data_IF_473295651545
#
_entry.id   IF_473295651545
#
_cell.length_a   1.000
_cell.length_b   1.000
_cell.length_c   1.000
_cell.angle_alpha   90.00
_cell.angle_beta   90.00
_cell.angle_gamma   90.00
#
_symmetry.space_group_name_H-M   'P 1'
#
loop_
_entity.id
_entity.type
_entity.pdbx_description
1 polymer ?
#
# COMPACT_ATOMS: atom_id res chain seq x y z
N UNK A 1 18.06 -13.94 -4.58
CA UNK A 1 17.68 -14.22 -3.09
C UNK A 1 16.81 -14.97 -2.54
N UNK A 2 17.20 -15.22 -1.46
CA UNK A 2 15.84 -15.98 -0.68
C UNK A 2 14.90 -15.27 0.23
N UNK A 3 13.77 -15.65 0.17
CA UNK A 3 12.81 -15.42 0.35
C UNK A 3 12.59 -14.34 1.75
N UNK A 4 13.75 -15.23 2.68
CA UNK A 4 13.88 -14.62 4.41
C UNK A 4 14.90 -13.53 4.06
N UNK A 5 16.12 -13.52 3.08
CA UNK A 5 17.22 -12.40 3.18
C UNK A 5 16.34 -11.22 2.44
N UNK A 6 15.30 -11.53 1.70
CA UNK A 6 14.43 -9.93 0.95
C UNK A 6 13.58 -9.66 2.10
N UNK A 7 13.10 -10.62 3.15
CA UNK A 7 12.00 -10.04 4.18
C UNK A 7 12.83 -9.35 5.05
N UNK A 8 13.71 -10.00 5.00
CA UNK A 8 14.84 -8.68 6.76
C UNK A 8 15.35 -7.64 5.96
N UNK A 9 15.95 -7.27 4.01
CA UNK A 9 16.64 -6.22 4.14
C UNK A 9 15.34 -5.07 3.63
N UNK A 10 14.28 -5.67 3.06
CA UNK A 10 12.90 -4.81 3.48
C UNK A 10 12.53 -4.26 4.66
N UNK A 11 12.09 -5.30 5.90
CA UNK A 11 12.20 -4.68 7.18
C UNK A 11 12.98 -3.53 7.63
N UNK A 12 14.57 -4.09 7.31
CA UNK A 12 15.31 -3.07 7.76
C UNK A 12 15.23 -1.33 7.02
N UNK A 13 15.11 -1.74 5.58
CA UNK A 13 14.73 -0.90 4.49
C UNK A 13 13.25 0.43 5.00
N UNK A 14 12.35 -0.41 5.51
CA UNK A 14 11.11 -0.04 6.19
C UNK A 14 11.47 0.96 7.07
N UNK A 15 12.23 0.02 8.64
CA UNK A 15 12.64 0.80 9.07
C UNK A 15 13.53 2.14 9.29
N UNK A 16 14.41 2.05 8.34
CA UNK A 16 15.23 2.84 7.94
C UNK A 16 14.48 4.75 7.33
N UNK A 17 13.85 4.47 6.92
CA UNK A 17 13.03 5.46 5.77
C UNK A 17 11.84 5.72 6.92
N UNK A 18 11.00 5.16 7.40
CA UNK A 18 10.79 5.35 8.83
C UNK A 18 11.14 6.24 9.73
N UNK A 19 12.16 5.89 10.09
CA UNK A 19 13.08 6.95 10.95
C UNK A 19 13.59 8.26 10.31
N UNK A 20 13.88 8.01 9.08
CA UNK A 20 14.75 9.11 8.04
C UNK A 20 13.28 10.08 8.00
N UNK A 21 12.02 9.51 8.05
CA UNK A 21 10.89 10.72 7.54
C UNK A 21 10.53 11.19 8.67
N UNK A 22 10.76 10.61 10.12
CA UNK A 22 10.30 11.29 11.74
C UNK A 22 11.01 12.06 11.90
N UNK A 23 12.74 11.83 11.69
CA UNK A 23 13.60 12.28 12.06
C UNK A 23 14.09 14.03 11.46
N UNK A 24 12.95 14.14 9.84
CA UNK A 24 13.58 14.86 9.18
C UNK A 24 12.35 15.91 8.61
N UNK A 25 12.45 17.35 8.27
CA UNK A 25 11.14 17.47 7.56
C UNK A 25 11.21 17.09 6.28
N UNK A 26 11.40 15.90 5.64
CA UNK A 26 11.53 15.94 4.39
C UNK A 26 9.75 15.74 4.05
N UNK A 27 9.22 15.27 4.19
CA UNK A 27 7.71 15.23 3.93
C UNK A 27 7.17 16.44 3.88
N UNK A 28 7.63 17.24 4.59
CA UNK A 28 7.28 18.74 4.57
C UNK A 28 7.77 19.62 3.34
N UNK A 29 8.96 19.28 3.05
CA UNK A 29 9.98 19.98 2.10
C UNK A 29 9.55 19.28 0.98
N UNK A 30 9.19 18.12 0.90
CA UNK A 30 8.87 17.34 -0.64
C UNK A 30 7.39 17.30 -0.77
N UNK A 31 6.53 17.64 0.19
CA UNK A 31 5.06 18.47 0.00
C UNK A 31 4.86 20.09 -0.76
N UNK A 32 5.66 20.41 -0.26
CA UNK A 32 5.86 22.04 -0.75
C UNK A 32 6.38 22.07 -2.34
N UNK A 33 6.56 21.24 -3.09
CA UNK A 33 6.69 20.99 -4.50
C UNK A 33 5.27 21.07 -4.67
N UNK A 34 4.74 20.51 -4.02
CA UNK A 34 2.78 20.20 -4.98
C UNK A 34 2.32 21.28 -4.43
N UNK A 35 2.33 22.72 -3.58
CA UNK A 35 1.72 23.29 -2.89
C UNK A 35 2.29 24.77 -3.62
N UNK A 36 0.90 25.65 -4.04
CA UNK A 36 1.43 27.03 -4.09
C UNK A 36 1.30 27.26 -3.05
N UNK A 37 2.32 28.44 -2.17
CA UNK A 37 1.69 29.27 -1.01
C UNK A 37 0.91 30.52 -1.60
N UNK A 38 1.42 30.69 -2.65
CA UNK A 38 0.54 32.32 -3.41
C UNK A 38 -0.69 32.48 -3.50
N UNK A 39 -1.27 30.99 -3.96
CA UNK A 39 -2.57 30.86 -3.99
C UNK A 39 -3.23 30.18 -3.37
N UNK A 40 -2.64 29.39 -2.52
CA UNK A 40 -3.23 28.45 -1.57
C UNK A 40 -3.69 27.03 -2.15
N UNK A 41 -3.16 27.01 -2.78
CA UNK A 41 -3.71 25.34 -4.06
C UNK A 41 -2.67 24.61 -4.22
N UNK A 42 -3.21 23.54 -3.93
CA UNK A 42 -2.45 21.98 -4.66
C UNK A 42 -2.11 22.07 -6.29
N UNK A 43 -1.28 21.46 -6.47
CA UNK A 43 -0.41 21.19 -7.81
C UNK A 43 -2.02 20.92 -8.79
N UNK A 44 -2.47 19.85 -8.31
CA UNK A 44 -3.83 19.43 -9.09
C UNK A 44 -4.75 19.78 -7.91
N UNK A 45 -5.93 20.24 -8.48
CA UNK A 45 -6.96 20.04 -7.84
C UNK A 45 -8.10 19.19 -6.99
N UNK A 46 -8.25 18.90 -6.14
CA UNK A 46 -9.05 17.95 -5.82
C UNK A 46 -10.19 17.34 -6.30
N UNK A 47 -11.05 18.60 -6.79
CA UNK A 47 -12.01 18.10 -7.55
C UNK A 47 -12.14 18.42 -9.47
N UNK A 48 -10.98 17.98 -9.44
CA UNK A 48 -10.88 17.77 -11.06
C UNK A 48 -10.92 16.59 -11.29
N UNK A 49 -12.19 16.47 -12.55
CA UNK A 49 -13.12 15.44 -12.99
C UNK A 49 -12.19 14.20 -13.71
N UNK A 50 -11.18 14.81 -14.31
CA UNK A 50 -9.79 14.25 -15.21
C UNK A 50 -9.04 13.46 -14.93
N UNK A 51 -8.69 14.13 -13.75
CA UNK A 51 -7.28 13.77 -12.85
C UNK A 51 -8.14 12.51 -11.99
N UNK A 52 -9.09 12.61 -11.20
CA UNK A 52 -9.83 11.28 -10.07
C UNK A 52 -10.57 10.31 -11.42
N UNK A 53 -10.84 10.94 -12.21
CA UNK A 53 -11.12 9.73 -14.00
C UNK A 53 -10.17 8.84 -13.88
N UNK A 54 -9.13 9.21 -14.38
CA UNK A 54 -7.47 8.61 -15.00
C UNK A 54 -6.88 7.77 -13.51
N UNK A 55 -6.81 8.63 -12.70
CA UNK A 55 -6.19 8.05 -11.57
C UNK A 55 -6.41 7.21 -10.23
N UNK A 56 -7.83 7.20 -10.41
CA UNK A 56 -8.53 6.78 -9.07
C UNK A 56 -9.40 5.84 -9.83
N UNK A 57 -10.58 6.38 -10.76
CA UNK A 57 -11.60 5.72 -10.65
C UNK A 57 -11.35 4.15 -12.02
N UNK A 58 -10.28 4.60 -13.01
CA UNK A 58 -10.06 3.94 -13.87
C UNK A 58 -8.70 2.49 -13.39
N UNK A 59 -8.11 3.09 -12.19
CA UNK A 59 -7.56 2.46 -11.32
C UNK A 59 -8.03 1.49 -10.49
N UNK A 60 -8.98 1.84 -9.84
CA UNK A 60 -9.67 0.81 -8.49
C UNK A 60 -10.75 -0.13 -9.90
N UNK A 61 -11.31 0.57 -10.84
CA UNK A 61 -11.74 -0.69 -11.61
C UNK A 61 -10.94 -1.83 -12.86
N UNK A 62 -9.93 -1.19 -12.81
CA UNK A 62 -9.00 -2.20 -13.47
C UNK A 62 -8.24 -2.82 -12.35
N UNK A 63 -8.12 -2.85 -10.96
CA UNK A 63 -7.72 -3.43 -9.26
C UNK A 63 -8.86 -4.27 -9.72
N UNK A 64 -9.98 -4.04 -9.28
CA UNK A 64 -11.38 -5.02 -9.22
C UNK A 64 -11.44 -5.70 -10.22
N UNK A 65 -11.04 -5.62 -11.42
CA UNK A 65 -11.59 -6.92 -12.56
C UNK A 65 -10.52 -7.08 -12.55
N UNK A 66 -9.29 -7.15 -12.72
CA UNK A 66 -7.84 -8.04 -12.38
C UNK A 66 -8.28 -9.02 -10.87
N UNK A 67 -8.45 -8.65 -10.00
CA UNK A 67 -8.78 -9.66 -8.70
C UNK A 67 -10.06 -10.34 -9.22
N UNK A 68 -10.87 -10.16 -9.57
CA UNK A 68 -12.58 -10.64 -10.47
C UNK A 68 -12.04 -12.44 -10.89
N UNK A 69 -10.89 -11.72 -12.30
CA UNK A 69 -10.49 -12.18 -13.09
C UNK A 69 -9.80 -14.00 -12.21
N UNK A 70 -8.89 -13.33 -11.56
CA UNK A 70 -7.99 -14.24 -10.83
C UNK A 70 -8.69 -14.99 -10.03
N UNK A 71 -9.57 -14.72 -9.09
CA UNK A 71 -10.67 -15.57 -8.48
C UNK A 71 -11.34 -16.17 -9.21
N UNK A 72 -12.55 -15.78 -10.44
CA UNK A 72 -12.76 -16.30 -11.48
C UNK A 72 -11.58 -18.32 -12.27
N UNK A 73 -10.10 -17.70 -12.47
CA UNK A 73 -9.66 -18.68 -12.92
C UNK A 73 -9.17 -19.76 -11.22
N UNK A 74 -9.18 -19.09 -10.59
CA UNK A 74 -9.31 -19.98 -9.00
C UNK A 74 -10.45 -21.03 -9.03
N UNK A 75 -11.72 -20.30 -9.26
CA UNK A 75 -12.61 -21.04 -8.92
C UNK A 75 -13.20 -21.77 -10.00
N UNK A 76 -13.19 -21.23 -11.22
CA UNK A 76 -13.62 -22.25 -12.18
C UNK A 76 -13.36 -22.35 -13.52
N UNK A 77 -11.43 -22.03 -13.72
CA UNK A 77 -10.89 -22.90 -14.56
C UNK A 77 -9.58 -23.29 -14.48
N UNK A 78 -9.87 -24.02 -13.44
CA UNK A 78 -9.10 -25.30 -12.69
C UNK A 78 -8.34 -26.24 -13.74
N UNK A 79 -9.28 -26.22 -14.54
CA UNK A 79 -8.73 -27.67 -15.88
C UNK A 79 -8.17 -26.87 -16.88
N UNK A 80 -8.15 -25.32 -16.99
CA UNK A 80 -7.02 -25.09 -17.99
C UNK A 80 -5.63 -25.17 -17.54
N UNK A 81 -5.03 -25.91 -18.50
CA UNK A 81 -3.40 -25.92 -18.00
C UNK A 81 -2.79 -24.89 -17.61
N UNK A 82 -2.86 -24.08 -18.03
CA UNK A 82 -2.16 -22.77 -17.72
C UNK A 82 -2.30 -22.38 -16.20
N UNK A 83 -3.65 -22.66 -15.97
CA UNK A 83 -4.47 -22.28 -14.32
C UNK A 83 -3.50 -23.14 -13.19
N UNK A 84 -3.82 -24.84 -14.07
CA UNK A 84 -3.27 -25.90 -13.17
C UNK A 84 -2.01 -25.57 -13.16
N UNK A 85 -0.66 -25.15 -13.31
CA UNK A 85 0.39 -24.92 -13.80
C UNK A 85 0.93 -23.70 -12.56
N UNK A 86 0.24 -22.99 -12.84
CA UNK A 86 0.29 -21.59 -11.83
C UNK A 86 -0.52 -21.47 -10.78
N UNK A 87 -1.21 -22.50 -9.96
CA UNK A 87 -2.19 -22.35 -9.44
C UNK A 87 -1.63 -21.67 -8.12
N UNK A 88 -1.00 -22.07 -7.69
CA UNK A 88 -0.30 -21.77 -5.95
C UNK A 88 0.32 -20.00 -6.49
N UNK A 89 0.46 -19.70 -7.51
CA UNK A 89 1.07 -18.34 -7.54
C UNK A 89 -0.65 -17.60 -7.92
N UNK A 90 -1.32 -18.26 -8.56
CA UNK A 90 -2.32 -17.70 -8.43
C UNK A 90 -3.20 -17.24 -7.27
N UNK A 91 -2.96 -18.09 -6.33
CA UNK A 91 -3.51 -18.00 -4.65
C UNK A 91 -2.75 -16.75 -4.08
N UNK A 92 -1.48 -16.80 -4.34
CA UNK A 92 -0.55 -16.12 -3.63
C UNK A 92 -0.74 -14.50 -3.90
N UNK A 93 -1.21 -14.27 -5.29
CA UNK A 93 -1.59 -13.31 -6.03
C UNK A 93 -3.46 -12.89 -5.67
N UNK A 94 -3.93 -13.55 -5.28
CA UNK A 94 -5.75 -13.39 -4.79
C UNK A 94 -5.14 -12.84 -3.44
N UNK A 95 -4.46 -13.94 -2.69
CA UNK A 95 -4.81 -13.13 -0.95
C UNK A 95 -4.14 -12.25 -0.88
N UNK A 96 -2.95 -11.63 -1.76
CA UNK A 96 -1.80 -10.46 -1.59
C UNK A 96 -2.96 -9.72 -1.96
N UNK A 97 -3.53 -9.57 -3.05
CA UNK A 97 -4.79 -8.80 -3.62
C UNK A 97 -5.66 -8.24 -2.33
N UNK A 98 -5.66 -9.23 -1.90
CA UNK A 98 -7.16 -9.15 -0.63
C UNK A 98 -6.92 -8.40 0.31
N UNK A 99 -5.71 -9.09 1.20
CA UNK A 99 -5.47 -8.91 2.41
C UNK A 99 -4.47 -7.63 2.46
N UNK A 100 -3.68 -7.18 1.55
CA UNK A 100 -2.88 -6.06 1.66
C UNK A 100 -3.52 -4.62 1.72
N UNK A 101 -4.98 -4.59 0.99
CA UNK A 101 -5.67 -3.25 1.40
C UNK A 101 -6.06 -3.04 2.42
N UNK A 102 -6.86 -4.77 3.07
CA UNK A 102 -7.27 -4.72 4.11
C UNK A 102 -6.80 -4.31 5.65
N UNK A 103 -5.85 -4.71 5.55
CA UNK A 103 -4.60 -4.62 6.36
C UNK A 103 -4.50 -3.00 6.69
N UNK A 104 -3.93 -2.42 5.42
CA UNK A 104 -2.84 -1.25 4.62
C UNK A 104 -4.38 -0.08 6.05
N UNK A 105 -5.15 -0.90 5.43
CA UNK A 105 -7.02 0.04 5.99
C UNK A 105 -7.12 -0.12 7.55
N UNK A 106 -7.08 -1.48 8.06
CA UNK A 106 -6.74 -1.04 10.00
C UNK A 106 -5.79 -0.73 10.16
N UNK A 107 -4.65 -0.37 9.59
CA UNK A 107 -3.23 0.30 10.60
C UNK A 107 -3.90 1.53 10.09
N UNK A 108 -4.38 2.42 8.77
CA UNK A 108 -4.64 3.56 8.78
C UNK A 108 -5.42 4.54 9.46
N UNK A 109 -6.82 2.93 9.68
CA UNK A 109 -7.51 3.86 10.92
C UNK A 109 -7.52 4.40 12.12
N UNK A 110 -6.49 3.51 12.61
CA UNK A 110 -5.77 3.85 13.91
C UNK A 110 -4.47 4.71 13.69
N UNK A 111 -3.99 5.12 13.36
CA UNK A 111 -2.63 6.18 12.97
C UNK A 111 -3.19 7.41 13.91
N UNK A 112 -4.23 7.52 13.17
CA UNK A 112 -4.86 9.36 13.45
C UNK A 112 -3.86 10.47 12.82
N UNK A 113 -2.57 10.25 12.25
CA UNK A 113 -2.12 10.99 11.34
C UNK A 113 -2.78 12.05 10.34
N UNK A 114 -2.78 13.58 10.42
CA UNK A 114 -3.35 14.18 9.26
C UNK A 114 -3.02 14.19 7.91
N UNK A 115 -3.58 14.13 6.61
CA UNK A 115 -3.35 14.55 5.45
C UNK A 115 -2.62 15.85 5.50
N UNK A 116 -1.91 16.19 4.39
CA UNK A 116 -0.82 17.10 4.59
C UNK A 116 -2.24 18.47 3.93
N UNK A 117 -3.05 18.16 3.13
CA UNK A 117 -4.19 19.41 3.28
C UNK A 117 -5.05 19.26 4.43
N UNK A 118 -4.99 18.71 5.65
CA UNK A 118 -5.95 19.19 6.46
C UNK A 118 -4.08 19.92 7.61
N UNK A 119 -3.25 20.14 7.21
CA UNK A 119 -1.81 20.53 8.31
C UNK A 119 -1.97 22.28 8.06
N UNK A 120 -1.91 22.92 8.88
CA UNK A 120 -1.84 24.45 9.14
C UNK A 120 -0.74 24.81 8.21
N UNK A 121 0.00 24.49 7.72
CA UNK A 121 1.45 24.59 7.18
C UNK A 121 0.60 24.81 5.57
N UNK A 122 -0.22 24.22 5.26
CA UNK A 122 -0.85 23.89 3.79
C UNK A 122 -2.61 24.49 3.93
N UNK A 123 -2.55 25.54 4.65
CA UNK A 123 -4.07 25.92 5.31
C UNK A 123 -5.28 25.31 5.49
N UNK A 124 -5.06 24.00 6.05
CA UNK A 124 -5.83 23.51 7.13
C UNK A 124 -5.53 23.75 8.65
N UNK A 125 -6.58 22.90 9.41
CA UNK A 125 -6.54 23.24 10.59
C UNK A 125 -5.55 22.25 11.85
N UNK A 126 -4.98 21.33 11.51
CA UNK A 126 -4.20 20.76 12.42
C UNK A 126 -2.93 20.77 12.16
N UNK A 127 -1.88 21.08 13.38
CA UNK A 127 -0.86 20.58 13.28
C UNK A 127 -0.17 19.73 13.14
N UNK A 128 0.85 19.74 12.30
CA UNK A 128 1.91 18.16 11.96
C UNK A 128 2.23 17.02 12.94
N UNK A 129 1.78 15.92 12.97
CA UNK A 129 1.81 15.05 13.88
C UNK A 129 2.58 13.62 13.28
N UNK A 130 4.12 13.57 14.31
CA UNK A 130 4.78 12.47 13.55
C UNK A 130 4.11 10.97 14.02
N UNK A 131 4.56 10.15 13.91
CA UNK A 131 4.26 8.51 14.02
C UNK A 131 4.67 8.01 15.51
N UNK A 132 5.82 8.96 15.96
CA UNK A 132 6.28 8.65 17.43
C UNK A 132 5.63 9.42 18.75
N UNK A 133 4.90 10.81 18.06
CA UNK A 133 3.65 11.39 19.13
C UNK A 133 2.90 10.34 18.98
N UNK A 134 1.85 10.05 18.45
CA UNK A 134 0.85 9.19 18.51
C UNK A 134 1.16 8.15 19.28
N UNK A 135 2.74 7.25 19.09
CA UNK A 135 3.06 6.35 19.64
C UNK A 135 3.15 6.78 21.12
N UNK A 136 3.40 8.01 21.77
CA UNK A 136 3.30 8.28 23.04
C UNK A 136 1.82 8.40 23.61
N UNK A 137 1.91 7.58 25.15
CA UNK A 137 0.72 7.16 26.05
C UNK A 137 0.37 8.16 26.26
N UNK A 138 0.72 9.47 26.34
CA UNK A 138 -0.02 10.67 26.94
C UNK A 138 -0.99 10.86 25.49
N UNK A 139 -0.10 11.05 24.14
CA UNK A 139 -0.88 11.61 23.29
C UNK A 139 -2.20 10.52 23.46
N UNK A 140 -1.92 8.92 23.34
CA UNK A 140 -3.36 8.44 22.79
C UNK A 140 -4.09 8.76 24.18
N UNK A 141 -3.64 8.70 25.32
CA UNK A 141 -5.10 9.10 26.30
C UNK A 141 -5.62 10.46 26.30
N UNK A 142 -4.63 11.38 25.26
CA UNK A 142 -5.67 12.89 24.78
C UNK A 142 -6.60 12.37 23.94
N UNK A 143 -6.39 11.80 23.14
CA UNK A 143 -7.08 11.29 21.88
C UNK A 143 -7.99 10.13 22.44
N UNK A 144 -7.80 9.36 23.04
CA UNK A 144 -9.17 8.90 23.76
C UNK A 144 -10.02 9.78 24.35
N UNK A 145 -9.74 11.11 25.03
CA UNK A 145 -9.99 11.84 26.30
C UNK A 145 -11.11 13.12 25.79
N UNK A 146 -11.02 12.94 24.16
CA UNK A 146 -10.97 14.36 23.81
C UNK A 146 -12.56 14.41 23.41
N UNK A 147 -13.01 15.28 23.36
CA UNK A 147 -14.71 15.29 22.92
C UNK A 147 -14.97 14.72 21.53
N UNK A 148 -16.09 14.05 21.58
CA UNK A 148 -16.46 13.38 20.27
C UNK A 148 -16.45 14.14 18.98
N UNK A 149 -16.00 15.32 18.70
CA UNK A 149 -16.15 16.25 17.61
C UNK A 149 -15.00 16.61 16.82
N UNK A 150 -13.81 16.25 18.01
CA UNK A 150 -12.22 15.42 17.65
C UNK A 150 -11.64 14.54 17.15
N UNK A 151 -12.70 13.26 17.59
CA UNK A 151 -12.57 12.24 17.07
C UNK A 151 -12.99 11.83 15.47
N UNK A 152 -13.24 12.22 14.54
CA UNK A 152 -13.86 11.83 13.55
C UNK A 152 -12.97 12.22 12.40
N UNK A 153 -11.72 12.19 13.24
CA UNK A 153 -10.17 11.95 12.07
C UNK A 153 -9.98 10.88 11.86
N UNK A 154 -10.08 10.53 10.19
CA UNK A 154 -9.41 9.40 9.94
C UNK A 154 -7.78 9.36 9.49
N UNK A 155 -7.19 8.86 10.13
CA UNK A 155 -5.71 9.11 10.27
C UNK A 155 -5.58 8.71 8.34
N UNK A 156 -4.05 9.12 7.82
CA UNK A 156 -3.63 9.49 6.32
C UNK A 156 -2.68 8.34 6.05
N UNK A 157 -1.89 7.73 7.32
CA UNK A 157 -1.18 6.65 7.34
C UNK A 157 -1.42 5.40 7.76
N UNK A 158 -0.75 4.53 6.51
CA UNK A 158 0.10 4.43 5.53
C UNK A 158 -0.71 5.25 4.61
N UNK A 159 -0.56 4.93 3.46
CA UNK A 159 -1.39 5.28 2.36
C UNK A 159 -2.48 3.97 1.47
N UNK A 160 -3.33 4.09 2.19
CA UNK A 160 -4.19 3.30 1.64
C UNK A 160 -4.85 3.10 0.03
N UNK A 161 -4.54 3.96 -0.55
CA UNK A 161 -5.11 4.09 -2.72
C UNK A 161 -3.67 3.38 -3.48
N UNK A 162 -2.47 3.42 -2.48
CA UNK A 162 -1.29 3.14 -3.16
C UNK A 162 -1.37 1.28 -2.71
N UNK A 163 -1.64 0.89 -1.81
CA UNK A 163 -2.20 -0.69 -0.78
C UNK A 163 -2.79 -1.66 -2.63
N UNK A 164 -3.50 -1.07 -3.02
CA UNK A 164 -4.13 -2.21 -4.43
C UNK A 164 -2.89 -2.29 -5.58
N UNK A 165 -2.74 -0.86 -5.63
CA UNK A 165 -1.18 -1.54 -6.75
C UNK A 165 -0.26 -2.00 -6.62
N UNK A 166 0.46 -1.50 -4.96
CA UNK A 166 1.83 -2.31 -4.95
C UNK A 166 1.51 -4.13 -4.52
N UNK A 167 0.01 -4.26 -3.88
CA UNK A 167 -0.20 -5.72 -4.04
C UNK A 167 0.11 -6.74 -5.28
N UNK A 168 -0.38 -5.95 -6.18
CA UNK A 168 -0.10 -6.28 -7.52
C UNK A 168 1.53 -7.17 -8.11
N UNK A 169 2.65 -6.62 -6.80
CA UNK A 169 3.75 -7.04 -7.21
C UNK A 169 4.07 -8.42 -6.85
N UNK A 170 3.25 -8.73 -5.94
CA UNK A 170 2.42 -10.76 -6.18
C UNK A 170 2.37 -11.46 -7.49
N UNK A 171 2.01 -10.60 -8.51
CA UNK A 171 2.04 -11.31 -9.85
C UNK A 171 3.45 -12.01 -10.49
N UNK A 172 4.81 -11.61 -9.61
CA UNK A 172 6.02 -11.65 -9.68
C UNK A 172 6.56 -13.45 -9.33
N UNK A 173 5.44 -13.90 -8.62
CA UNK A 173 4.89 -15.50 -8.14
C UNK A 173 4.53 -16.33 -9.54
N UNK A 174 3.77 -15.62 -10.47
CA UNK A 174 3.37 -16.32 -11.25
C UNK A 174 4.17 -16.04 -12.53
N UNK A 175 5.21 -15.71 -12.61
CA UNK A 175 6.30 -15.25 -13.82
C UNK A 175 7.58 -16.04 -13.53
N UNK A 176 7.83 -16.81 -14.21
CA UNK A 176 9.72 -17.84 -13.98
C UNK A 176 10.54 -17.10 -14.62
N UNK A 177 9.81 -16.25 -15.57
CA UNK A 177 11.51 -15.78 -16.48
C UNK A 177 11.95 -14.54 -16.20
N UNK A 178 13.29 -14.44 -15.82
CA UNK A 178 14.15 -13.25 -14.98
C UNK A 178 13.64 -12.16 -16.43
N UNK A 179 13.55 -11.76 -17.47
CA UNK A 179 13.07 -10.86 -18.12
C UNK A 179 11.79 -10.38 -17.67
N UNK A 180 10.83 -11.26 -17.29
CA UNK A 180 8.97 -11.10 -17.52
C UNK A 180 9.36 -10.69 -16.48
N UNK A 181 9.98 -11.21 -15.76
CA UNK A 181 9.35 -10.22 -13.78
C UNK A 181 10.31 -8.74 -14.07
N UNK A 182 11.31 -8.34 -14.37
CA UNK A 182 11.97 -6.96 -14.30
C UNK A 182 10.85 -6.24 -15.02
N UNK A 183 10.39 -7.13 -15.97
CA UNK A 183 8.81 -6.38 -16.86
C UNK A 183 7.69 -6.09 -15.66
N UNK A 184 7.53 -6.77 -15.51
CA UNK A 184 6.40 -6.93 -14.23
C UNK A 184 6.54 -5.66 -12.92
N UNK A 185 7.72 -5.66 -12.77
CA UNK A 185 8.18 -5.09 -11.12
C UNK A 185 8.11 -3.10 -11.98
N UNK A 186 8.52 -3.21 -13.42
CA UNK A 186 8.35 -1.99 -13.97
C UNK A 186 7.11 -1.57 -14.02
N UNK A 187 5.95 -2.29 -14.36
CA UNK A 187 4.58 -1.90 -15.17
C UNK A 187 3.93 -1.83 -13.61
N UNK A 188 4.71 -2.57 -12.47
CA UNK A 188 3.34 -2.60 -11.33
C UNK A 188 3.79 -1.83 -10.85
N UNK A 189 4.97 -1.48 -10.14
CA UNK A 189 5.24 0.47 -9.96
C UNK A 189 5.37 1.42 -10.47
N UNK A 190 4.73 1.70 -11.72
CA UNK A 190 4.85 2.90 -12.64
C UNK A 190 3.48 2.72 -12.68
N UNK A 191 2.47 2.07 -12.29
CA UNK A 191 1.24 1.97 -12.25
C UNK A 191 0.72 2.46 -10.80
N UNK A 192 1.45 1.70 -9.62
CA UNK A 192 1.33 1.77 -8.38
C UNK A 192 1.40 3.76 -8.00
N UNK A 193 2.64 3.92 -8.44
CA UNK A 193 3.76 5.26 -8.33
C UNK A 193 2.87 6.34 -9.08
N UNK A 194 2.09 5.79 -10.03
CA UNK A 194 0.87 7.24 -10.88
C UNK A 194 0.14 7.51 -9.69
N UNK A 195 -0.26 6.53 -9.11
CA UNK A 195 -1.63 6.75 -7.84
C UNK A 195 -1.22 7.63 -7.21
N UNK A 196 -0.25 7.15 -6.86
CA UNK A 196 0.48 7.28 -5.38
C UNK A 196 0.99 9.08 -5.92
N UNK A 197 1.43 9.36 -6.84
CA UNK A 197 1.54 11.29 -7.22
C UNK A 197 0.59 11.74 -7.23
N UNK A 198 -0.36 11.09 -7.94
CA UNK A 198 -1.70 11.84 -8.02
C UNK A 198 -2.04 12.17 -6.60
N UNK A 199 -2.13 11.44 -5.73
CA UNK A 199 -2.63 11.57 -4.38
C UNK A 199 -1.49 12.49 -3.39
N UNK A 200 -0.37 12.75 -3.73
CA UNK A 200 0.97 13.41 -3.34
C UNK A 200 0.49 14.72 -3.63
N UNK A 201 0.13 14.77 -5.01
CA UNK A 201 0.13 16.25 -5.51
C UNK A 201 -1.69 16.51 -5.68
N UNK A 202 -2.45 16.24 -4.77
CA UNK A 202 -3.63 17.04 -4.33
C UNK A 202 -3.42 16.70 -2.77
N UNK A 203 -2.64 16.75 -2.22
CA UNK A 203 -2.56 16.43 -0.62
C UNK A 203 -3.10 15.74 0.52
N UNK A 204 -3.47 14.07 -0.07
CA UNK A 204 -3.71 13.34 0.38
C UNK A 204 -3.04 12.86 1.28
N UNK A 205 -2.15 12.41 0.77
CA UNK A 205 -0.67 11.58 1.39
C UNK A 205 0.91 12.29 1.28
N UNK A 206 1.45 12.16 2.29
CA UNK A 206 3.05 12.20 1.98
C UNK A 206 3.68 11.49 1.39
N UNK A 207 5.12 11.28 1.11
CA UNK A 207 6.05 10.58 -0.01
C UNK A 207 6.38 9.31 1.53
N UNK A 208 6.04 9.62 2.56
CA UNK A 208 6.36 8.59 3.55
C UNK A 208 4.97 7.68 3.86
N UNK A 209 4.16 7.96 3.69
CA UNK A 209 2.68 7.32 3.74
C UNK A 209 2.99 5.94 2.57
N UNK A 210 3.75 6.74 1.45
CA UNK A 210 3.38 5.93 0.27
C UNK A 210 4.91 4.70 0.59
N UNK A 211 6.06 5.14 0.90
CA UNK A 211 6.88 4.46 0.57
C UNK A 211 6.77 3.41 2.25
N UNK A 212 6.28 3.74 2.88
CA UNK A 212 5.62 2.46 4.15
C UNK A 212 5.07 1.60 3.97
N UNK A 213 3.48 2.32 2.65
CA UNK A 213 2.49 1.26 2.12
C UNK A 213 3.44 0.48 0.90
N UNK A 214 4.69 0.71 0.60
CA UNK A 214 5.36 -0.01 -0.87
C UNK A 214 5.62 -0.94 0.12
N UNK A 215 6.77 -0.92 1.34
CA UNK A 215 7.53 -1.77 1.95
C UNK A 215 6.57 -2.84 3.10
N UNK A 216 5.40 -2.45 2.97
CA UNK A 216 4.28 -3.34 4.18
C UNK A 216 3.75 -4.32 3.09
N UNK A 217 3.47 -3.73 1.58
CA UNK A 217 2.94 -4.68 1.02
C UNK A 217 3.46 -5.76 0.24
N UNK A 218 5.24 -5.60 -0.15
CA UNK A 218 6.48 -6.32 0.28
C UNK A 218 6.35 -7.61 1.33
N UNK A 219 6.74 -6.76 2.38
CA UNK A 219 6.19 -7.75 3.63
C UNK A 219 5.41 -8.48 3.30
N UNK A 220 4.42 -8.27 3.70
CA UNK A 220 3.22 -8.80 3.39
C UNK A 220 2.97 -10.33 2.48
N UNK A 221 3.41 -9.91 1.16
CA UNK A 221 3.13 -10.67 0.00
C UNK A 221 4.29 -11.80 0.37
N UNK A 222 5.60 -11.50 0.64
CA UNK A 222 6.85 -12.59 1.16
C UNK A 222 5.95 -13.61 2.74
N UNK A 223 5.07 -12.94 3.63
CA UNK A 223 4.51 -13.58 4.24
C UNK A 223 3.78 -14.55 3.62
N UNK A 224 2.84 -14.01 3.18
CA UNK A 224 1.69 -15.27 2.00
C UNK A 224 2.30 -15.83 1.48
N UNK A 225 3.34 -15.83 0.83
CA UNK A 225 4.36 -17.22 0.13
C UNK A 225 4.71 -17.97 0.71
N UNK A 226 5.55 -17.66 1.94
CA UNK A 226 6.12 -18.63 2.51
C UNK A 226 4.66 -19.31 3.33
N UNK A 227 3.64 -19.15 3.88
CA UNK A 227 2.36 -19.71 4.64
C UNK A 227 2.11 -21.06 2.98
N UNK A 228 1.73 -19.96 1.71
CA UNK A 228 1.06 -20.76 0.86
C UNK A 228 2.01 -21.87 0.65
N UNK A 229 3.13 -21.71 0.30
CA UNK A 229 4.54 -22.98 0.39
C UNK A 229 4.76 -23.69 0.73
N UNK A 230 4.74 -23.65 2.41
CA UNK A 230 4.36 -24.09 3.48
C UNK A 230 3.31 -25.14 3.64
N UNK A 231 1.82 -24.95 3.20
CA UNK A 231 0.92 -25.24 3.37
C UNK A 231 0.43 -26.54 1.81
N UNK A 232 1.33 -26.14 0.59
CA UNK A 232 1.59 -26.93 -0.14
C UNK A 232 2.29 -27.83 -0.07
N UNK A 233 3.07 -27.82 0.75
CA UNK A 233 4.04 -28.99 1.23
C UNK A 233 3.78 -29.98 1.86
N UNK A 234 2.55 -29.63 3.24
CA UNK A 234 1.69 -30.35 3.78
C UNK A 234 0.67 -31.39 3.00
N UNK A 235 0.37 -30.72 2.19
CA UNK A 235 -0.64 -31.25 1.34
C UNK A 235 0.43 -32.21 0.25
N UNK A 236 1.42 -32.09 -0.35
CA UNK A 236 1.81 -33.01 -1.10
C UNK A 236 2.65 -34.10 -0.10
N UNK A 237 3.11 -33.88 1.20
CA UNK A 237 3.43 -34.86 1.99
C UNK A 237 2.39 -36.00 2.55
N UNK A 238 0.70 -35.23 2.81
CA UNK A 238 -0.27 -35.98 3.36
C UNK A 238 -0.52 -37.39 1.72
N UNK A 239 -0.13 -36.96 0.63
CA UNK A 239 -0.49 -37.74 -0.52
C UNK A 239 0.45 -38.81 -0.49
N UNK A 240 1.43 -38.47 0.02
CA UNK A 240 2.01 -39.66 -0.37
C UNK A 240 2.57 -40.70 0.75
N UNK A 241 1.34 -40.72 1.56
CA UNK A 241 1.69 -41.29 2.87
C UNK A 241 -0.03 -42.26 2.67
N UNK A 242 -1.11 -41.56 1.37
CA UNK A 242 -1.72 -42.94 1.16
C UNK A 242 -1.61 -43.56 0.03
#
# INVERSE_FOLDING_TARGET
>A
MSNKASFFYTLFALILITLLFEITLLDIAFQELFYSRSSSNWLIAKDDDVFRLVFYTSARVLYISSVSTILISILFLRRVNWVKNNYQGLIIVFFSCLLIPIIITLIKNQSHIPCPDKLLIFNGNFEHTGLFEIININTVSNYLFSPSSERHFSGCYPAGHASGGFSLLSILFLVKSASSKRVVVFCVMAFAWSISFYKIAIGDHFLSHTLTTMFLAWLIILIIVEVVEYLSGLIDENLHQE
#
